data_IF_435189350121
#
_entry.id   IF_435189350121
#
_cell.length_a   1.000
_cell.length_b   1.000
_cell.length_c   1.000
_cell.angle_alpha   90.00
_cell.angle_beta   90.00
_cell.angle_gamma   90.00
#
_symmetry.space_group_name_H-M   'P 1'
#
loop_
_entity.id
_entity.type
_entity.pdbx_description
1 polymer ?
#
# COMPACT_ATOMS: atom_id res chain seq x y z
N UNK A 1 3.93 -17.10 -16.73
CA UNK A 1 2.99 -16.40 -16.33
C UNK A 1 2.82 -15.46 -17.31
N UNK A 2 2.20 -15.37 -17.90
CA UNK A 2 1.27 -14.09 -18.59
C UNK A 2 2.03 -13.11 -18.03
N UNK A 3 2.14 -11.84 -19.07
CA UNK A 3 2.66 -10.92 -18.29
C UNK A 3 1.41 -10.22 -17.56
N UNK A 4 1.59 -10.38 -16.56
CA UNK A 4 0.09 -9.57 -15.23
C UNK A 4 1.48 -8.64 -14.63
N UNK A 5 1.46 -7.38 -15.10
CA UNK A 5 1.79 -6.44 -14.27
C UNK A 5 3.38 -6.67 -13.15
N UNK A 6 4.18 -6.64 -13.30
CA UNK A 6 5.15 -7.15 -12.33
C UNK A 6 4.56 -5.67 -11.18
N UNK A 7 4.81 -6.41 -10.06
CA UNK A 7 4.71 -6.10 -8.87
C UNK A 7 5.38 -4.76 -8.45
N UNK A 8 4.91 -3.16 -8.65
CA UNK A 8 5.57 -2.36 -8.66
C UNK A 8 6.09 -1.66 -7.14
N UNK A 9 5.68 -2.71 -6.39
CA UNK A 9 6.24 -2.21 -4.91
C UNK A 9 6.52 -3.41 -4.29
N UNK A 10 7.25 -3.15 -3.41
CA UNK A 10 8.22 -4.04 -2.11
C UNK A 10 8.34 -3.72 -0.87
N UNK A 11 8.31 -4.62 0.26
CA UNK A 11 8.23 -4.22 1.82
C UNK A 11 10.07 -3.77 1.54
N UNK A 12 10.06 -3.10 2.70
CA UNK A 12 11.04 -2.28 2.96
C UNK A 12 12.00 -1.46 1.74
N UNK A 13 11.52 -1.34 0.78
CA UNK A 13 11.87 -0.18 0.05
C UNK A 13 10.67 0.74 0.01
N UNK A 14 11.23 1.81 -0.92
CA UNK A 14 10.94 3.07 -1.13
C UNK A 14 9.50 2.99 -2.29
N UNK A 15 8.79 3.61 -2.40
CA UNK A 15 7.79 3.63 -3.37
C UNK A 15 8.25 4.24 -4.72
N UNK A 16 8.47 3.53 -5.69
CA UNK A 16 9.25 4.16 -6.28
C UNK A 16 8.29 5.41 -6.82
N UNK A 17 8.98 6.56 -7.29
CA UNK A 17 8.97 7.90 -7.76
C UNK A 17 7.21 7.60 -8.80
N UNK A 18 7.39 6.86 -9.88
CA UNK A 18 6.47 6.41 -10.81
C UNK A 18 4.97 5.70 -10.97
N UNK A 19 5.18 5.46 -9.49
CA UNK A 19 3.94 4.29 -8.57
C UNK A 19 3.32 5.90 -8.30
N UNK A 20 1.79 5.68 -9.11
CA UNK A 20 0.48 6.52 -8.57
C UNK A 20 0.11 5.64 -7.01
N UNK A 21 -0.53 6.34 -6.08
CA UNK A 21 -1.13 6.02 -4.91
C UNK A 21 -2.08 6.78 -4.55
N UNK A 22 -2.77 6.31 -4.29
CA UNK A 22 -4.21 7.14 -3.59
C UNK A 22 -4.50 6.71 -1.91
N UNK A 23 -4.97 7.77 -1.31
CA UNK A 23 -5.92 7.37 0.07
C UNK A 23 -6.51 5.84 0.36
N UNK A 24 -6.02 5.45 1.33
CA UNK A 24 -6.79 4.72 1.50
C UNK A 24 -8.68 4.12 1.64
N UNK A 25 -8.99 3.59 0.90
CA UNK A 25 -10.46 3.52 1.18
C UNK A 25 -10.95 4.19 2.69
N UNK A 26 -11.90 4.32 3.46
CA UNK A 26 -11.98 4.90 4.83
C UNK A 26 -12.62 3.36 5.34
N UNK A 27 -13.03 2.67 4.91
CA UNK A 27 -13.25 1.44 5.92
C UNK A 27 -12.04 0.29 5.59
N UNK A 28 -10.54 0.59 5.42
CA UNK A 28 -9.57 0.38 5.91
C UNK A 28 -9.67 0.33 7.13
N UNK A 29 -9.36 1.60 7.69
CA UNK A 29 -9.34 2.11 8.66
C UNK A 29 -10.27 1.26 10.10
N UNK A 30 -11.51 1.38 9.48
CA UNK A 30 -12.87 0.91 9.91
C UNK A 30 -12.17 -1.05 10.49
N UNK A 31 -11.55 -1.46 9.49
CA UNK A 31 -10.97 -3.17 9.19
C UNK A 31 -9.70 -3.27 10.16
N UNK A 32 -8.89 -2.69 10.07
CA UNK A 32 -7.92 -2.94 10.16
C UNK A 32 -7.19 -1.70 11.46
N UNK A 33 -7.71 -0.96 11.68
CA UNK A 33 -7.24 0.13 12.75
C UNK A 33 -6.81 1.19 11.97
N UNK A 34 -6.46 2.10 12.85
CA UNK A 34 -5.97 3.40 12.56
C UNK A 34 -3.92 3.06 12.33
N UNK A 35 -3.80 3.69 11.59
CA UNK A 35 -2.55 3.67 11.04
C UNK A 35 -1.44 4.20 12.24
N UNK A 36 -0.45 3.85 13.38
CA UNK A 36 0.39 4.48 14.14
C UNK A 36 1.22 5.76 13.59
N UNK A 37 1.42 6.60 14.79
CA UNK A 37 2.21 8.03 13.51
C UNK A 37 2.88 7.58 13.32
N UNK A 38 2.85 8.14 12.25
CA UNK A 38 4.36 8.63 10.91
C UNK A 38 4.15 7.65 9.85
N UNK A 39 3.06 6.85 10.01
CA UNK A 39 2.53 5.85 9.17
C UNK A 39 0.92 6.60 8.42
N UNK A 40 1.23 5.40 7.02
CA UNK A 40 -0.39 5.81 6.28
C UNK A 40 -1.07 4.91 5.71
N UNK A 41 -2.23 4.44 5.45
CA UNK A 41 -2.64 3.35 4.75
C UNK A 41 -2.92 4.02 3.23
N UNK A 42 -2.26 3.87 2.08
CA UNK A 42 -2.37 4.37 0.85
C UNK A 42 -2.34 3.42 -0.39
N UNK A 43 -3.61 3.22 -1.54
CA UNK A 43 -3.45 2.08 -1.88
C UNK A 43 -3.00 2.51 -3.21
N UNK A 44 -2.05 1.28 -4.13
CA UNK A 44 -1.58 1.05 -5.02
C UNK A 44 -2.09 0.11 -6.00
N UNK A 45 -2.85 0.13 -7.07
CA UNK A 45 -3.74 -0.89 -7.88
C UNK A 45 -4.27 -1.33 -6.94
N UNK A 46 -4.18 -2.40 -6.54
CA UNK A 46 -5.20 -3.79 -5.64
C UNK A 46 -4.84 -3.71 -4.64
N UNK A 47 -3.43 -2.84 -3.66
CA UNK A 47 -2.91 -3.76 -3.01
C UNK A 47 -3.41 -2.20 -1.96
N UNK A 48 -3.50 -2.49 -0.49
CA UNK A 48 -3.13 -1.42 0.53
C UNK A 48 -1.72 -1.61 1.10
N UNK A 49 -1.06 -0.43 1.14
CA UNK A 49 0.51 -0.82 1.81
C UNK A 49 0.23 0.43 3.01
N UNK A 50 1.05 -0.38 4.22
CA UNK A 50 1.50 0.52 5.23
C UNK A 50 2.62 1.17 4.90
N UNK A 51 2.85 2.26 4.78
CA UNK A 51 3.36 2.99 4.52
C UNK A 51 4.22 4.37 5.30
N UNK A 52 5.63 4.61 5.58
CA UNK A 52 6.10 5.38 6.73
C UNK A 52 5.88 7.06 5.56
N UNK A 53 5.39 7.88 6.55
CA UNK A 53 5.26 8.90 5.73
C UNK A 53 6.63 10.06 5.88
N UNK A 54 6.32 10.79 4.88
CA UNK A 54 7.89 11.57 3.98
C UNK A 54 8.69 10.53 3.69
N UNK A 55 9.09 9.54 3.83
CA UNK A 55 10.03 8.70 3.28
C UNK A 55 9.30 7.63 1.64
N UNK A 56 8.04 7.27 2.01
CA UNK A 56 7.37 6.73 1.30
C UNK A 56 7.79 4.93 1.48
N UNK A 57 8.36 4.46 2.66
CA UNK A 57 8.79 3.17 2.31
C UNK A 57 7.57 2.23 2.80
N UNK A 58 7.88 1.22 2.04
CA UNK A 58 6.79 0.65 2.60
C UNK A 58 7.06 -0.36 3.62
N UNK A 59 5.86 -0.82 4.77
CA UNK A 59 6.89 -1.39 6.18
C UNK A 59 5.41 -3.00 6.39
N UNK A 60 4.57 -2.74 5.72
CA UNK A 60 3.77 -3.49 5.11
C UNK A 60 2.70 -3.72 4.53
N UNK A 61 1.53 -4.55 3.76
CA UNK A 61 1.09 -5.15 2.84
C UNK A 61 0.30 -5.76 3.21
N UNK A 62 -0.98 -5.12 2.85
CA UNK A 62 -2.65 -6.21 2.08
C UNK A 62 -2.67 -6.19 0.59
N UNK A 63 -2.65 -7.57 0.46
CA UNK A 63 -2.06 -7.95 -0.94
C UNK A 63 -3.88 -8.19 -1.26
N UNK A 64 -4.13 -8.21 -2.57
CA UNK A 64 -5.10 -9.33 -3.41
C UNK A 64 -6.33 -8.67 -2.92
N UNK A 65 -6.96 -7.29 -2.32
CA UNK A 65 -8.25 -7.01 -2.04
C UNK A 65 -9.22 -7.44 -2.65
N UNK A 66 -9.07 -8.09 -3.65
CA UNK A 66 -10.38 -8.53 -4.61
C UNK A 66 -10.37 -9.60 -4.84
N UNK A 67 -9.86 -10.49 -3.91
CA UNK A 67 -9.95 -12.36 -4.04
C UNK A 67 -11.24 -12.28 -2.74
N UNK A 68 -11.16 -11.40 -1.80
CA UNK A 68 -11.95 -11.38 -0.44
C UNK A 68 -13.65 -11.19 -0.82
#
# INVERSE_FOLDING_TARGET
>A
MPPGLAKQWRIGYRLPRNVVYYDAPGDIVVRFGMPPEGYRYVRVAADILLIAVGTGMVIDAIEDLNRM
#
